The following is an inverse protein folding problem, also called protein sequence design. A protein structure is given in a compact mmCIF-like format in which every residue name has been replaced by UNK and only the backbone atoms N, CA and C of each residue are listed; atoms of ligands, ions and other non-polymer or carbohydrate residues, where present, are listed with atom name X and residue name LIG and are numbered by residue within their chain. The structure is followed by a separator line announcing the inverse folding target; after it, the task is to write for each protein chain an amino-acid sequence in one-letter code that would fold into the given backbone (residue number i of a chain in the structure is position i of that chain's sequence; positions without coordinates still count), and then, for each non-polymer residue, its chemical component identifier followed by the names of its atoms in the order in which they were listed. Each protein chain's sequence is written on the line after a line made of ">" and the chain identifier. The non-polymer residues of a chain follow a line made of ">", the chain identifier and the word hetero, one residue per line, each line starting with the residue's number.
data_IF_604306701750
#
_entry.id   IF_604306701750
#
_cell.length_a   1.000
_cell.length_b   1.000
_cell.length_c   1.000
_cell.angle_alpha   90.00
_cell.angle_beta   90.00
_cell.angle_gamma   90.00
#
_symmetry.space_group_name_H-M   'P 1'
#
loop_
_entity.id
_entity.type
_entity.pdbx_description
1 polymer ?
#
# COMPACT_ATOMS: atom_id res chain seq x y z
N UNK A 1 34.93 -24.02 16.49
CA UNK A 1 34.69 -22.74 15.63
C UNK A 1 34.22 -22.66 14.15
N UNK A 2 34.44 -23.42 13.44
CA UNK A 2 34.11 -23.65 12.29
C UNK A 2 31.83 -23.91 11.98
N UNK A 3 31.56 -24.12 13.28
CA UNK A 3 30.24 -24.77 13.20
C UNK A 3 29.15 -23.78 13.58
N UNK A 4 30.04 -23.08 14.38
CA UNK A 4 29.66 -21.72 15.50
C UNK A 4 29.52 -20.50 14.06
N UNK A 5 30.62 -20.24 12.99
CA UNK A 5 30.48 -19.20 12.33
C UNK A 5 29.65 -20.03 10.80
N UNK A 6 29.12 -21.01 10.45
CA UNK A 6 28.01 -21.49 9.77
C UNK A 6 26.64 -21.00 10.41
N UNK A 7 26.71 -21.06 11.58
CA UNK A 7 25.05 -20.99 12.37
C UNK A 7 25.19 -19.84 12.29
N UNK A 8 25.74 -18.90 12.36
CA UNK A 8 25.53 -17.37 12.23
C UNK A 8 25.48 -16.74 11.05
N UNK A 9 26.25 -17.10 10.15
CA UNK A 9 25.96 -16.79 8.49
C UNK A 9 24.51 -17.19 8.43
N UNK A 10 23.78 -18.10 8.36
CA UNK A 10 22.83 -18.85 8.01
C UNK A 10 21.51 -17.94 9.14
N UNK A 11 22.03 -17.65 10.40
CA UNK A 11 20.94 -16.82 11.14
C UNK A 11 21.11 -15.35 10.46
N UNK A 12 21.95 -14.75 9.93
CA UNK A 12 22.21 -13.49 9.48
C UNK A 12 21.26 -13.34 7.90
N UNK A 13 21.38 -14.87 7.27
CA UNK A 13 20.82 -14.19 6.17
C UNK A 13 19.56 -14.67 6.20
N UNK A 14 18.67 -15.85 7.06
CA UNK A 14 17.39 -15.42 7.78
C UNK A 14 17.31 -14.17 8.08
N UNK A 15 18.02 -13.09 9.05
CA UNK A 15 17.59 -11.81 8.93
C UNK A 15 17.39 -11.23 7.85
N UNK A 16 18.38 -11.20 6.92
CA UNK A 16 18.53 -10.29 5.47
C UNK A 16 17.49 -10.51 4.94
N UNK A 17 16.54 -12.11 4.93
CA UNK A 17 15.15 -12.26 4.22
C UNK A 17 14.32 -12.05 4.40
N UNK A 18 14.14 -12.08 6.19
CA UNK A 18 13.07 -11.26 6.80
C UNK A 18 13.05 -9.96 6.59
N UNK A 19 13.85 -9.10 6.14
CA UNK A 19 13.87 -7.90 6.35
C UNK A 19 13.46 -7.45 4.70
N UNK A 20 13.57 -8.10 3.72
CA UNK A 20 12.90 -7.68 2.27
C UNK A 20 11.67 -7.69 1.92
N UNK A 21 10.45 -8.06 2.51
CA UNK A 21 9.06 -7.92 2.54
C UNK A 21 8.71 -6.42 2.96
N UNK A 22 8.47 -6.01 2.29
CA UNK A 22 7.95 -4.25 2.96
C UNK A 22 6.55 -4.82 3.65
N UNK A 23 6.13 -3.50 4.88
CA UNK A 23 5.08 -4.18 5.99
C UNK A 23 3.60 -3.74 4.95
N UNK A 24 3.01 -4.79 5.20
CA UNK A 24 1.36 -5.02 4.18
C UNK A 24 0.44 -5.75 4.63
N UNK A 25 -0.71 -5.90 4.90
CA UNK A 25 -1.69 -6.99 5.34
C UNK A 25 -2.67 -6.79 4.02
N UNK A 26 -2.42 -7.78 3.38
CA UNK A 26 -3.30 -8.37 2.29
C UNK A 26 -4.83 -8.08 2.48
N UNK A 27 -5.17 -9.10 3.86
CA UNK A 27 -6.62 -8.92 4.38
C UNK A 27 -7.62 -7.67 5.02
N UNK A 28 -6.61 -6.71 5.40
CA UNK A 28 -7.40 -5.34 5.60
C UNK A 28 -7.93 -4.53 4.20
N UNK A 29 -6.35 -4.71 3.56
CA UNK A 29 -6.49 -4.37 2.00
C UNK A 29 -8.26 -5.04 1.16
N UNK A 30 -8.13 -6.28 1.34
CA UNK A 30 -9.40 -6.87 1.19
C UNK A 30 -10.69 -6.26 1.45
N UNK A 31 -10.51 -6.26 3.16
CA UNK A 31 -11.77 -6.02 3.72
C UNK A 31 -11.73 -4.47 3.55
N UNK A 32 -11.59 -3.81 3.01
CA UNK A 32 -11.52 -2.18 2.81
C UNK A 32 -12.20 -2.30 1.20
N UNK A 33 -12.04 -2.81 0.23
CA UNK A 33 -12.26 -3.05 -0.90
C UNK A 33 -13.36 -3.69 -1.01
N UNK A 34 -13.70 -4.92 -0.33
CA UNK A 34 -14.97 -5.59 -0.20
C UNK A 34 -15.97 -4.91 0.39
N UNK A 35 -15.58 -3.92 1.51
CA UNK A 35 -16.43 -3.18 2.15
C UNK A 35 -17.41 -2.11 0.89
N UNK A 36 -16.57 -1.58 0.13
CA UNK A 36 -16.75 -0.58 -0.52
C UNK A 36 -17.67 -1.54 -1.41
N UNK A 37 -17.03 -2.26 -1.94
CA UNK A 37 -18.18 -3.11 -3.60
C UNK A 37 -19.38 -4.01 -2.50
N UNK A 38 -19.54 -4.00 -1.42
CA UNK A 38 -20.86 -4.38 -0.34
C UNK A 38 -21.38 -2.90 -0.48
N UNK A 39 -21.20 -1.74 -0.06
CA UNK A 39 -21.74 -0.24 0.64
C UNK A 39 -21.16 0.63 0.16
N UNK A 40 -21.71 1.41 -0.71
CA UNK A 40 -20.80 2.05 -1.58
C UNK A 40 -20.67 3.79 -0.79
N UNK A 41 -21.38 3.89 -0.29
CA UNK A 41 -21.57 4.63 1.16
C UNK A 41 -20.50 5.26 1.98
N UNK A 42 -20.04 4.09 1.99
CA UNK A 42 -18.71 4.17 2.83
C UNK A 42 -17.63 4.91 2.42
N UNK A 43 -17.10 4.75 0.73
CA UNK A 43 -16.25 5.53 0.11
C UNK A 43 -15.77 6.72 0.39
N UNK A 44 -17.12 7.56 0.42
CA UNK A 44 -16.39 9.26 0.98
C UNK A 44 -15.42 9.23 2.04
N UNK A 45 -16.03 8.19 3.11
CA UNK A 45 -15.30 8.46 4.69
C UNK A 45 -14.06 7.63 4.46
N UNK A 46 -13.76 6.56 3.77
CA UNK A 46 -12.69 5.56 3.45
C UNK A 46 -11.30 6.61 2.37
N UNK A 47 -12.14 7.64 1.19
CA UNK A 47 -11.25 8.01 0.74
C UNK A 47 -10.95 9.18 1.33
N UNK A 48 -10.94 9.87 2.54
CA UNK A 48 -10.46 10.34 3.60
C UNK A 48 -9.23 10.02 3.75
N UNK A 49 -9.39 8.44 4.20
CA UNK A 49 -8.14 8.21 4.84
C UNK A 49 -7.30 7.33 3.62
N UNK A 50 -7.53 6.86 2.41
CA UNK A 50 -6.71 6.08 1.98
C UNK A 50 -7.45 6.61 0.42
N UNK A 51 -6.34 6.65 -0.47
CA UNK A 51 -6.55 6.80 -1.70
C UNK A 51 -5.37 5.26 -2.29
N UNK A 52 -5.78 4.71 -3.95
CA UNK A 52 -5.42 3.60 -3.97
C UNK A 52 -3.63 3.55 -4.58
N UNK A 53 -2.83 4.94 -3.85
CA UNK A 53 -1.30 4.64 -4.02
C UNK A 53 -1.17 3.60 -2.58
N UNK A 54 -1.92 3.79 -1.58
CA UNK A 54 -1.86 3.52 -0.06
C UNK A 54 -1.48 1.91 -0.23
N UNK A 55 -2.51 1.43 -0.88
CA UNK A 55 -2.50 -0.31 -1.03
C UNK A 55 -0.95 -1.12 -1.49
N UNK A 56 -0.62 -2.22 -0.82
CA UNK A 56 0.25 -2.96 -1.10
C UNK A 56 0.45 -3.76 -2.44
N UNK A 57 -0.57 -4.29 -2.77
CA UNK A 57 -0.85 -5.26 -3.45
C UNK A 57 -1.73 -4.73 -4.87
N UNK A 58 -0.48 -4.46 -6.13
CA UNK A 58 -1.06 -3.61 -7.61
C UNK A 58 -2.41 -3.67 -7.64
N UNK A 59 -2.97 -5.14 -7.93
CA UNK A 59 -4.24 -5.30 -8.40
C UNK A 59 -5.05 -4.76 -7.08
N UNK A 60 -5.33 -4.39 -6.24
CA UNK A 60 -5.60 -3.41 -4.75
C UNK A 60 -5.75 -1.78 -5.10
N UNK A 61 -4.44 -1.86 -6.16
CA UNK A 61 -4.59 -0.09 -6.48
C UNK A 61 -5.62 -0.26 -7.73
N UNK A 62 -5.04 -0.96 -8.39
CA UNK A 62 -6.01 -0.86 -9.88
C UNK A 62 -7.49 -1.09 -9.54
N UNK A 63 -8.29 -1.95 -8.48
CA UNK A 63 -9.48 -2.03 -7.89
C UNK A 63 -10.05 -1.13 -7.31
N UNK A 64 -9.26 -0.29 -6.54
CA UNK A 64 -9.24 0.74 -5.65
C UNK A 64 -9.62 2.13 -6.79
N UNK A 65 -8.61 2.03 -7.63
CA UNK A 65 -8.79 3.28 -8.92
C UNK A 65 -10.02 3.38 -9.65
N UNK A 66 -10.32 2.08 -9.99
CA UNK A 66 -11.55 1.87 -10.40
C UNK A 66 -12.24 1.76 -10.10
N UNK A 67 -12.81 1.69 -8.42
CA UNK A 67 -14.08 1.81 -7.57
C UNK A 67 -14.29 3.28 -7.58
N UNK A 68 -13.35 4.40 -7.14
CA UNK A 68 -13.34 6.07 -7.59
C UNK A 68 -13.79 6.45 -8.52
N UNK A 69 -13.35 6.20 -9.79
CA UNK A 69 -13.24 6.14 -11.39
C UNK A 69 -15.09 6.49 -11.19
N UNK A 70 -15.36 4.86 -10.81
CA UNK A 70 -17.23 4.51 -11.00
C UNK A 70 -17.96 5.43 -10.45
N UNK A 71 -17.53 5.30 -9.06
CA UNK A 71 -18.47 6.31 -7.71
C UNK A 71 -18.20 7.62 -8.18
N UNK A 72 -17.19 8.66 -8.76
CA UNK A 72 -17.43 9.97 -9.13
C UNK A 72 -18.25 10.23 -10.83
N UNK A 73 -18.13 8.95 -10.86
CA UNK A 73 -18.89 9.05 -12.05
C UNK A 73 -20.45 8.94 -12.25
N UNK A 74 -21.02 8.92 -10.89
CA UNK A 74 -22.04 8.37 -10.59
C UNK A 74 -22.73 7.18 -10.90
N UNK A 75 -22.04 6.15 -10.71
CA UNK A 75 -22.09 4.64 -11.25
C UNK A 75 -21.73 4.11 -9.95
N UNK A 76 -22.55 3.11 -9.70
CA UNK A 76 -22.27 1.74 -8.81
C UNK A 76 -21.16 1.37 -8.67
N UNK A 77 -19.99 0.87 -8.02
CA UNK A 77 -18.64 -0.14 -8.09
C UNK A 77 -19.39 -0.97 -7.37
N UNK A 78 -19.27 -2.31 -8.01
CA UNK A 78 -20.09 -3.76 -7.58
C UNK A 78 -18.89 -4.50 -8.63
N UNK A 79 -19.30 -5.81 -8.11
CA UNK A 79 -18.23 -6.70 -9.08
C UNK A 79 -18.74 -7.05 -10.35
N UNK A 80 -19.70 -6.87 -10.66
CA UNK A 80 -20.14 -6.93 -12.14
C UNK A 80 -19.87 -5.45 -12.97
N UNK A 81 -20.14 -4.14 -12.45
CA UNK A 81 -19.70 -3.25 -13.19
C UNK A 81 -17.87 -2.37 -12.80
N UNK A 82 -17.46 -3.24 -12.48
CA UNK A 82 -15.63 -3.48 -12.71
C UNK A 82 -15.29 -4.18 -13.39
N UNK A 83 -16.14 -5.44 -13.07
CA UNK A 83 -15.65 -6.74 -14.37
C UNK A 83 -15.68 -5.94 -15.80
N UNK A 84 -16.42 -5.08 -16.00
CA UNK A 84 -16.84 -4.41 -17.31
C UNK A 84 -15.48 -3.42 -17.50
N UNK A 85 -15.00 -2.88 -16.38
CA UNK A 85 -14.08 -1.96 -16.54
C UNK A 85 -12.33 -2.46 -17.16
N UNK A 86 -12.52 -3.88 -16.40
CA UNK A 86 -11.04 -4.83 -16.59
C UNK A 86 -11.03 -5.34 -18.06
N UNK A 87 -12.28 -5.87 -18.82
CA UNK A 87 -12.25 -6.73 -19.59
C UNK A 87 -11.65 -6.27 -20.63
N UNK A 88 -10.89 -5.29 -20.67
CA UNK A 88 -9.89 -4.75 -22.03
C UNK A 88 -8.46 -4.99 -21.88
N UNK A 89 -8.18 -5.68 -20.44
CA UNK A 89 -6.83 -5.99 -20.11
C UNK A 89 -6.63 -7.46 -20.53
N UNK A 90 -5.25 -7.51 -20.94
CA UNK A 90 -4.61 -8.89 -21.64
C UNK A 90 -4.40 -9.46 -20.42
N UNK A 91 -4.21 -9.34 -18.85
CA UNK A 91 -4.07 -9.56 -17.88
C UNK A 91 -5.41 -10.40 -16.77
N UNK A 92 -6.39 -10.17 -17.14
CA UNK A 92 -7.63 -10.25 -16.84
C UNK A 92 -7.94 -11.55 -16.45
N UNK A 93 -6.93 -12.67 -16.39
CA UNK A 93 -7.30 -14.09 -16.11
C UNK A 93 -7.77 -14.14 -14.42
N UNK A 94 -8.90 -13.89 -14.10
CA UNK A 94 -9.60 -13.82 -12.72
C UNK A 94 -9.85 -12.57 -11.91
N UNK A 95 -10.50 -11.68 -12.58
CA UNK A 95 -10.43 -10.61 -11.76
C UNK A 95 -12.18 -10.57 -11.69
N UNK A 96 -13.01 -10.98 -12.51
CA UNK A 96 -14.20 -11.00 -11.50
C UNK A 96 -14.80 -12.24 -10.55
N UNK A 97 -13.69 -13.38 -10.61
CA UNK A 97 -14.16 -14.47 -9.90
C UNK A 97 -13.36 -13.80 -8.16
N UNK A 98 -12.35 -13.02 -8.69
CA UNK A 98 -11.53 -12.42 -7.44
C UNK A 98 -12.22 -11.39 -6.63
N UNK A 99 -12.90 -10.25 -7.31
CA UNK A 99 -13.94 -9.46 -6.84
C UNK A 99 -15.38 -9.75 -6.26
N UNK A 100 -15.61 -11.19 -6.72
CA UNK A 100 -17.09 -11.53 -6.26
C UNK A 100 -16.18 -12.05 -4.51
N UNK A 101 -14.76 -12.62 -4.52
CA UNK A 101 -14.22 -13.65 -3.55
C UNK A 101 -13.74 -12.66 -2.14
N UNK A 102 -13.51 -11.29 -3.08
CA UNK A 102 -12.62 -10.40 -1.98
C UNK A 102 -14.10 -9.47 -1.33
N UNK A 103 -15.93 -9.62 -1.49
CA UNK A 103 -16.87 -8.74 -1.37
C UNK A 103 -17.19 -10.13 -0.04
N UNK A 104 -16.56 -11.41 0.39
CA UNK A 104 -16.61 -12.24 1.16
C UNK A 104 -15.61 -11.56 2.68
N UNK A 105 -14.71 -10.66 2.33
CA UNK A 105 -14.28 -10.01 3.16
C UNK A 105 -14.75 -8.95 3.63
N UNK A 106 -15.96 -8.31 3.59
CA UNK A 106 -16.29 -7.31 4.19
C UNK A 106 -16.59 -7.13 5.58
N UNK A 107 -16.52 -5.91 5.79
CA UNK A 107 -16.82 -5.80 7.45
C UNK A 107 -17.65 -4.75 7.42
N UNK A 108 -17.87 -4.82 9.15
CA UNK A 108 -18.77 -3.34 9.78
C UNK A 108 -18.11 -2.08 9.26
N UNK A 109 -19.06 -1.16 9.19
CA UNK A 109 -18.47 0.26 8.63
C UNK A 109 -17.15 0.52 9.29
N UNK A 110 -17.88 0.70 10.92
CA UNK A 110 -16.29 1.03 12.26
C UNK A 110 -15.25 0.61 11.83
N UNK A 111 -15.19 -1.08 11.63
CA UNK A 111 -14.10 -1.83 11.48
C UNK A 111 -13.48 -1.54 10.25
N UNK A 112 -14.16 -1.60 9.12
CA UNK A 112 -13.43 -1.22 7.35
C UNK A 112 -12.71 0.49 7.75
N UNK A 113 -13.05 1.04 8.44
CA UNK A 113 -12.49 2.51 8.76
C UNK A 113 -10.84 2.14 9.90
N UNK A 114 -11.01 1.68 10.42
CA UNK A 114 -9.95 0.81 11.19
C UNK A 114 -9.20 0.02 10.62
N UNK A 115 -9.43 -0.55 9.50
CA UNK A 115 -8.72 -1.39 8.77
C UNK A 115 -7.89 -0.37 7.24
N UNK A 116 -8.96 1.23 6.95
CA UNK A 116 -8.22 1.55 6.24
C UNK A 116 -6.94 2.66 7.01
N UNK A 117 -7.23 2.81 8.11
CA UNK A 117 -6.34 3.62 9.17
C UNK A 117 -4.71 2.34 9.06
N UNK A 118 -5.50 1.38 8.95
CA UNK A 118 -3.83 0.29 9.38
C UNK A 118 -3.37 0.39 8.01
N UNK A 119 -3.66 0.14 6.52
CA UNK A 119 -3.81 0.22 5.36
C UNK A 119 -2.82 1.79 5.27
N UNK A 120 -3.18 2.85 5.44
CA UNK A 120 -2.71 4.15 5.58
C UNK A 120 -1.03 4.07 6.49
N UNK A 121 -0.71 3.57 7.57
CA UNK A 121 -0.40 3.37 8.43
C UNK A 121 1.35 2.34 7.85
N UNK A 122 0.52 1.29 7.20
CA UNK A 122 1.63 0.09 6.48
C UNK A 122 2.39 0.80 5.32
N UNK A 123 1.15 1.59 4.66
CA UNK A 123 1.87 2.55 3.18
C UNK A 123 2.89 3.80 3.80
N UNK A 124 2.47 4.35 5.14
CA UNK A 124 3.91 5.53 5.24
C UNK A 124 5.00 4.61 6.10
N UNK A 125 4.77 3.82 6.64
CA UNK A 125 5.81 2.41 7.09
C UNK A 125 6.61 2.60 5.72
N UNK A 126 6.08 1.97 4.34
CA UNK A 126 7.23 1.84 3.29
C UNK A 126 7.77 3.02 2.41
N UNK A 127 6.86 4.24 3.02
CA UNK A 127 7.65 5.26 2.24
C UNK A 127 8.48 6.00 3.13
N UNK A 128 8.70 5.65 4.66
CA UNK A 128 9.66 5.50 5.38
C UNK A 128 11.11 4.75 5.09
N UNK A 129 10.70 3.60 4.94
CA UNK A 129 11.35 2.82 4.45
C UNK A 129 12.49 3.01 3.46
N UNK A 130 11.68 3.41 2.04
CA UNK A 130 12.16 3.96 0.55
C UNK A 130 13.45 5.43 1.28
N UNK A 131 12.66 6.46 1.94
CA UNK A 131 13.07 7.19 2.09
C UNK A 131 14.47 7.10 2.76
N UNK A 132 14.92 6.03 3.80
CA UNK A 132 15.78 5.73 4.40
C UNK A 132 16.73 5.26 3.26
N UNK A 133 16.72 4.25 2.40
CA UNK A 133 16.92 3.57 1.66
C UNK A 133 17.92 4.40 0.82
N UNK A 134 16.79 5.83 0.27
CA UNK A 134 17.47 7.05 -0.50
C UNK A 134 18.33 7.92 0.33
N UNK A 135 18.10 7.73 1.62
CA UNK A 135 19.65 8.79 2.55
C UNK A 135 20.72 7.64 2.67
N UNK A 136 20.71 6.59 2.69
CA UNK A 136 21.91 6.11 2.73
C UNK A 136 22.23 5.52 1.53
N UNK A 137 21.77 5.23 0.16
CA UNK A 137 22.33 5.56 -0.70
C UNK A 137 23.03 7.20 -1.71
N UNK A 138 22.45 7.94 -0.89
CA UNK A 138 22.65 9.08 -1.56
C UNK A 138 24.33 9.88 -0.25
N UNK A 139 23.91 8.80 0.91
CA UNK A 139 25.01 9.61 1.76
C UNK A 139 26.49 8.82 1.02
N UNK A 140 26.08 7.78 0.74
CA UNK A 140 27.33 6.84 0.43
C UNK A 140 27.75 7.48 -1.15
N UNK A 141 27.34 8.05 -2.07
CA UNK A 141 27.59 8.69 -3.15
C UNK A 141 28.74 9.91 -2.95
N UNK A 142 29.94 10.15 -3.52
CA UNK A 142 31.07 11.07 -3.52
C UNK A 142 30.55 12.15 -4.58
N UNK A 143 29.98 12.90 -4.67
CA UNK A 143 28.91 13.50 -5.54
C UNK A 143 29.00 15.07 -4.82
N UNK A 144 29.12 15.89 -5.40
CA UNK A 144 30.25 17.05 -4.92
C UNK A 144 28.68 18.47 -5.19
N UNK A 145 27.55 17.57 -5.91
CA UNK A 145 26.37 18.47 -5.45
C UNK A 145 24.98 17.85 -5.07
N UNK A 146 25.87 16.98 -3.99
CA UNK A 146 25.17 16.59 -2.69
C UNK A 146 25.72 16.21 -1.92
N UNK A 147 25.80 17.13 -0.98
CA UNK A 147 26.50 17.55 -0.06
C UNK A 147 25.53 16.72 0.97
N UNK A 148 26.21 16.86 2.92
CA UNK A 148 25.54 16.28 3.70
C UNK A 148 24.38 17.37 4.29
N UNK A 149 24.74 18.98 3.69
CA UNK A 149 23.29 19.85 4.47
C UNK A 149 22.67 19.39 3.29
N UNK A 150 22.71 19.22 2.01
CA UNK A 150 21.57 19.08 0.95
C UNK A 150 20.64 17.98 1.44
N UNK A 151 21.31 16.94 1.51
CA UNK A 151 20.68 15.45 2.05
C UNK A 151 19.92 15.56 3.15
N UNK A 152 20.53 16.60 4.48
CA UNK A 152 19.22 16.77 5.59
C UNK A 152 18.27 17.79 5.03
N UNK A 153 18.16 18.84 4.22
CA UNK A 153 17.16 19.45 4.00
C UNK A 153 16.07 18.59 3.08
N UNK A 154 16.60 17.65 1.93
CA UNK A 154 15.85 16.93 1.22
C UNK A 154 14.74 16.22 1.96
N UNK A 155 15.64 15.35 3.32
CA UNK A 155 15.00 14.09 4.02
C UNK A 155 14.16 14.98 4.93
N UNK A 156 14.32 16.18 5.79
CA UNK A 156 13.56 17.03 6.19
C UNK A 156 11.88 17.32 5.57
N UNK A 157 12.60 18.02 4.61
CA UNK A 157 11.28 18.13 3.46
C UNK A 157 10.30 16.60 3.18
N UNK A 158 11.02 15.75 2.86
CA UNK A 158 10.17 14.73 2.71
C UNK A 158 9.29 13.83 3.69
N UNK A 159 10.10 14.20 5.12
CA UNK A 159 9.21 13.82 6.10
C UNK A 159 8.49 14.45 6.73
N UNK A 160 8.59 15.92 6.68
CA UNK A 160 7.30 17.21 6.41
C UNK A 160 6.38 16.76 5.53
N UNK A 161 6.47 16.23 4.79
CA UNK A 161 5.55 16.19 3.33
C UNK A 161 4.58 14.52 3.74
N UNK A 162 5.24 13.46 4.16
CA UNK A 162 4.60 12.48 4.97
C UNK A 162 3.88 12.91 6.06
N UNK A 163 4.60 13.47 6.80
CA UNK A 163 3.49 14.25 8.06
C UNK A 163 2.36 14.50 8.10
N UNK A 164 2.53 15.75 6.89
CA UNK A 164 1.19 16.52 6.51
C UNK A 164 0.73 15.77 6.69
N UNK A 165 0.42 14.54 5.62
CA UNK A 165 -0.35 13.50 4.49
C UNK A 165 -1.16 12.94 5.56
N UNK A 166 -0.57 12.42 6.85
CA UNK A 166 -1.34 11.99 7.52
C UNK A 166 -2.30 12.78 8.86
N UNK A 167 -2.60 13.59 9.15
CA UNK A 167 -3.15 14.71 10.14
C UNK A 167 -4.46 14.18 9.80
N UNK A 168 -5.53 13.23 9.92
CA UNK A 168 -6.68 12.72 10.22
C UNK A 168 -7.24 13.14 11.43
#
# INVERSE_FOLDING_TARGET
>A
LKLKIVKMSETLNIVKNISKELPHNIEAEQSVIGSILIANELFDEINMIVTSKNFYDPMHQKIYAAIEKLIYSGMLANPITLKNYFDNEKDSLNIPDYLVKITKFSSAARQTIEYSKLVYDLYVKRELIKLSENIIDTAKLNDLDQNAQTIIQNSEKSLFDLAERGSF
#
